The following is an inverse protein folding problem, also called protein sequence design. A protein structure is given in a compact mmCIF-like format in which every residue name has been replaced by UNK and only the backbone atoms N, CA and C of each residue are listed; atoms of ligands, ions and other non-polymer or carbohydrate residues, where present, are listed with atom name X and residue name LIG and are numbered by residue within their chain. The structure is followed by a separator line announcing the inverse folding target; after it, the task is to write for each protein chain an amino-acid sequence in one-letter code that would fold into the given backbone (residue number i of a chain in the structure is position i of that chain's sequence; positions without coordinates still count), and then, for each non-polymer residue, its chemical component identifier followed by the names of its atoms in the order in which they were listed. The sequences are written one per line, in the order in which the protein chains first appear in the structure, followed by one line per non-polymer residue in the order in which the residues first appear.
data_IF_243356528434
#
_entry.id   IF_243356528434
#
_cell.length_a   1.000
_cell.length_b   1.000
_cell.length_c   1.000
_cell.angle_alpha   90.00
_cell.angle_beta   90.00
_cell.angle_gamma   90.00
#
_symmetry.space_group_name_H-M   'P 1'
#
loop_
_entity.id
_entity.type
_entity.pdbx_description
1 polymer ?
#
# COMPACT_ATOMS: atom_id res chain seq x y z
N UNK A 1 -25.22 -6.65 -17.77
CA UNK A 1 -23.89 -6.60 -18.36
C UNK A 1 -23.15 -5.48 -17.63
N UNK A 2 -22.06 -5.43 -16.67
CA UNK A 2 -21.18 -4.79 -16.25
C UNK A 2 -20.81 -3.92 -17.37
N UNK A 3 -20.55 -2.55 -17.70
CA UNK A 3 -20.00 -1.86 -19.27
C UNK A 3 -18.41 -1.46 -18.31
N UNK A 4 -17.96 -2.42 -19.20
CA UNK A 4 -15.98 -1.55 -17.85
C UNK A 4 -15.14 0.12 -18.85
N UNK A 5 -15.41 0.86 -18.27
CA UNK A 5 -14.98 1.72 -18.73
C UNK A 5 -13.82 2.12 -18.18
N UNK A 6 -12.15 2.27 -19.04
CA UNK A 6 -11.29 2.81 -18.62
C UNK A 6 -11.62 4.10 -19.08
N UNK A 7 -10.73 4.49 -17.15
CA UNK A 7 -10.51 5.87 -17.11
C UNK A 7 -9.19 6.37 -16.40
N UNK A 8 -8.42 6.82 -17.48
CA UNK A 8 -7.11 7.59 -16.70
C UNK A 8 -7.19 8.40 -15.61
N UNK A 9 -6.36 7.97 -14.84
CA UNK A 9 -5.94 9.16 -13.35
C UNK A 9 -4.60 9.17 -12.80
N UNK A 10 -4.34 10.50 -12.79
CA UNK A 10 -3.10 10.46 -11.33
C UNK A 10 -3.27 10.19 -10.03
N UNK A 11 -2.66 9.80 -9.07
CA UNK A 11 -2.42 9.92 -7.76
C UNK A 11 -0.55 10.38 -7.52
N UNK A 12 -1.33 11.04 -6.65
CA UNK A 12 0.51 11.24 -5.88
C UNK A 12 0.62 10.60 -5.06
N UNK A 13 1.81 10.21 -4.29
CA UNK A 13 1.44 8.98 -3.59
C UNK A 13 2.65 9.58 -2.58
N UNK A 14 2.92 8.81 -1.27
CA UNK A 14 3.90 9.27 0.30
C UNK A 14 4.63 7.92 -0.18
N UNK A 15 6.00 8.09 -0.42
CA UNK A 15 6.92 6.63 -0.38
C UNK A 15 8.40 6.99 0.69
N UNK A 16 7.84 5.90 1.51
CA UNK A 16 8.53 6.00 2.45
C UNK A 16 9.99 4.94 2.46
N UNK A 17 11.35 5.09 2.63
CA UNK A 17 12.72 4.72 2.31
C UNK A 17 12.77 4.02 3.75
N UNK A 18 12.76 2.75 3.44
CA UNK A 18 13.18 1.69 4.79
C UNK A 18 13.85 1.30 4.89
N UNK A 19 15.54 1.04 5.66
CA UNK A 19 15.85 0.60 5.72
C UNK A 19 15.54 -0.64 6.76
N UNK A 20 15.68 -2.17 5.98
CA UNK A 20 14.91 -3.35 7.13
C UNK A 20 15.60 -3.80 7.82
N UNK A 21 17.02 -3.37 8.16
CA UNK A 21 18.45 -3.41 9.30
C UNK A 21 18.36 -5.23 9.69
N UNK A 22 17.86 -5.45 10.98
CA UNK A 22 17.65 -6.28 11.86
C UNK A 22 16.15 -6.41 12.69
N UNK A 23 15.46 -5.26 11.87
CA UNK A 23 13.79 -5.06 12.28
C UNK A 23 13.08 -6.10 11.18
N UNK A 24 12.07 -6.85 12.02
CA UNK A 24 11.68 -8.17 10.93
C UNK A 24 10.35 -7.14 10.47
N UNK A 25 9.84 -7.05 9.62
CA UNK A 25 9.23 -6.82 8.66
C UNK A 25 7.75 -6.68 9.37
N UNK A 26 7.65 -7.63 9.97
CA UNK A 26 6.20 -7.54 11.47
C UNK A 26 5.99 -6.19 12.42
N UNK A 27 7.20 -5.62 12.27
CA UNK A 27 7.22 -4.94 13.22
C UNK A 27 7.20 -2.74 12.56
N UNK A 28 7.10 -3.34 11.25
CA UNK A 28 6.53 -1.98 10.84
C UNK A 28 4.99 -1.48 11.29
N UNK A 29 4.87 0.14 11.23
CA UNK A 29 4.07 0.87 12.05
C UNK A 29 3.43 1.44 10.83
N UNK A 30 2.18 1.85 10.70
CA UNK A 30 1.46 2.57 10.55
C UNK A 30 2.00 4.26 10.25
N UNK A 31 1.90 4.85 9.17
CA UNK A 31 2.49 6.26 9.06
C UNK A 31 1.34 7.36 9.58
N UNK A 32 0.36 7.23 9.76
CA UNK A 32 -1.37 7.67 10.54
C UNK A 32 -0.75 7.55 12.20
N UNK A 33 -0.91 6.61 12.45
CA UNK A 33 -1.28 6.21 13.62
C UNK A 33 -0.60 5.59 14.27
N UNK A 34 0.90 5.00 14.22
CA UNK A 34 1.86 4.40 14.54
C UNK A 34 1.75 3.06 14.97
N UNK A 35 0.19 2.39 15.00
CA UNK A 35 0.36 0.81 15.34
C UNK A 35 0.75 -0.05 13.89
N UNK A 36 0.57 -0.93 14.48
CA UNK A 36 1.37 -2.61 13.44
C UNK A 36 0.57 -2.40 12.10
N UNK A 37 1.06 -2.84 11.10
CA UNK A 37 0.54 -3.28 10.00
C UNK A 37 0.62 -4.59 9.76
N UNK A 38 -0.87 -5.13 9.43
CA UNK A 38 -0.66 -6.28 8.79
C UNK A 38 0.24 -6.42 7.52
N UNK A 39 0.86 -7.30 7.28
CA UNK A 39 1.68 -7.21 5.84
C UNK A 39 0.93 -8.98 5.41
N UNK A 40 0.66 -8.56 3.78
CA UNK A 40 0.09 -10.37 3.17
C UNK A 40 0.64 -10.14 2.11
N UNK A 41 1.33 -11.57 1.83
CA UNK A 41 1.77 -12.10 0.59
C UNK A 41 0.78 -12.18 -0.96
N UNK A 42 0.63 -11.27 -1.51
CA UNK A 42 -0.86 -11.73 -3.09
C UNK A 42 -0.77 -12.14 -4.00
N UNK A 43 1.13 -12.59 -3.90
CA UNK A 43 1.57 -13.41 -5.60
C UNK A 43 2.83 -13.94 -5.31
N UNK A 44 2.76 -15.24 -5.13
CA UNK A 44 4.32 -15.87 -5.25
C UNK A 44 5.22 -15.81 -6.06
N UNK A 45 4.87 -15.37 -6.98
CA UNK A 45 5.78 -14.93 -8.33
C UNK A 45 6.27 -13.93 -7.97
N UNK A 46 6.01 -13.04 -7.35
CA UNK A 46 6.83 -11.57 -6.34
C UNK A 46 6.75 -11.54 -5.15
N UNK A 47 7.58 -12.60 -4.44
CA UNK A 47 7.65 -12.16 -3.02
C UNK A 47 8.03 -11.30 -2.29
N UNK A 48 8.90 -10.08 -3.27
CA UNK A 48 9.33 -8.97 -2.78
C UNK A 48 8.50 -7.91 -2.47
N UNK A 49 7.26 -8.15 -3.27
CA UNK A 49 6.15 -7.11 -3.34
C UNK A 49 5.20 -7.57 -2.22
N UNK A 50 4.50 -7.08 -1.38
CA UNK A 50 3.95 -6.97 -0.47
C UNK A 50 2.38 -6.13 -0.20
N UNK A 51 1.33 -6.59 0.19
CA UNK A 51 0.35 -5.54 0.93
C UNK A 51 0.56 -5.88 2.20
N UNK A 52 0.74 -4.22 2.77
CA UNK A 52 0.24 -3.70 3.70
C UNK A 52 -1.11 -3.16 4.43
N UNK A 53 -1.57 -3.37 5.76
CA UNK A 53 -3.02 -3.18 5.35
C UNK A 53 -2.94 -2.42 7.17
N UNK A 54 -3.32 -1.37 7.23
CA UNK A 54 -3.64 -0.89 8.97
C UNK A 54 -4.75 -1.05 9.57
N UNK A 55 -5.14 -1.84 10.41
CA UNK A 55 -6.47 -2.29 10.62
C UNK A 55 -7.05 -1.32 11.54
N UNK A 56 -6.45 0.35 12.42
CA UNK A 56 -6.94 1.38 13.35
C UNK A 56 -7.13 2.04 11.23
N UNK A 57 -6.32 2.41 10.92
CA UNK A 57 -6.94 3.74 9.69
C UNK A 57 -7.68 3.27 8.35
N UNK A 58 -7.21 1.75 7.89
CA UNK A 58 -8.16 1.13 7.24
C UNK A 58 -6.99 0.93 5.92
N UNK A 59 -5.50 2.14 6.22
CA UNK A 59 -5.08 2.66 5.07
C UNK A 59 -4.03 1.32 4.53
N UNK A 60 -3.88 1.56 3.05
CA UNK A 60 -3.18 0.19 2.34
C UNK A 60 -2.10 0.61 2.36
N UNK A 61 -0.95 -0.17 2.40
CA UNK A 61 0.73 0.13 1.48
C UNK A 61 0.63 -0.76 0.56
N UNK A 62 1.43 -0.21 -0.58
CA UNK A 62 2.18 -1.70 -1.19
C UNK A 62 3.71 -1.18 -0.38
N UNK A 63 4.12 -2.58 -0.60
CA UNK A 63 5.97 -2.30 0.19
C UNK A 63 6.51 -3.13 -1.28
N UNK A 64 7.95 -3.20 -1.56
CA UNK A 64 8.44 -2.87 -2.68
C UNK A 64 10.12 -3.11 -1.71
N UNK A 65 10.16 -4.75 -1.83
CA UNK A 65 11.86 -4.77 -0.87
C UNK A 65 12.62 -5.17 -2.04
N UNK A 66 14.01 -5.18 -1.57
CA UNK A 66 15.14 -5.04 -2.49
C UNK A 66 15.89 -6.50 -1.94
N UNK A 67 15.98 -7.57 -1.60
CA UNK A 67 16.46 -8.46 -1.26
C UNK A 67 18.47 -8.37 -1.32
N UNK A 68 18.36 -7.72 -1.98
CA UNK A 68 20.22 -7.66 -2.82
C UNK A 68 20.58 -6.58 -1.04
N UNK A 69 19.83 -5.35 -1.31
CA UNK A 69 20.28 -4.17 -0.26
C UNK A 69 19.50 -4.25 0.93
N UNK A 70 18.76 -5.20 1.14
CA UNK A 70 17.95 -5.14 2.42
C UNK A 70 17.32 -3.75 3.01
N UNK A 71 17.16 -2.98 1.99
CA UNK A 71 16.30 -1.75 1.58
C UNK A 71 14.83 -2.11 1.26
N UNK A 72 13.78 -1.39 1.76
CA UNK A 72 12.73 -1.33 1.17
C UNK A 72 11.81 0.29 0.90
N UNK A 73 10.85 0.00 -0.09
CA UNK A 73 10.14 1.41 0.12
C UNK A 73 8.70 0.90 0.44
N UNK A 74 8.30 1.37 1.18
CA UNK A 74 6.60 1.52 1.80
C UNK A 74 6.43 2.86 1.15
N UNK A 75 5.31 2.53 0.06
CA UNK A 75 4.37 3.42 -0.50
C UNK A 75 2.62 3.79 0.44
N UNK A 76 2.44 4.75 0.30
CA UNK A 76 0.95 5.22 1.15
C UNK A 76 -0.12 4.69 -0.36
N UNK A 77 -1.11 4.28 -0.46
CA UNK A 77 -1.92 4.24 -1.78
C UNK A 77 -3.05 4.51 -1.42
N UNK A 78 -3.33 5.36 -2.56
CA UNK A 78 -4.87 6.27 -2.31
C UNK A 78 -5.79 5.37 -1.32
N UNK A 79 -6.61 6.04 -1.03
CA UNK A 79 -7.72 5.68 -0.49
C UNK A 79 -9.34 5.57 -1.08
N UNK A 80 -10.49 4.59 -0.55
CA UNK A 80 -11.68 4.71 -1.29
C UNK A 80 -11.97 6.06 -1.80
N UNK A 81 -11.93 7.20 -1.03
CA UNK A 81 -12.96 8.66 -1.80
C UNK A 81 -12.03 8.74 -2.60
N UNK A 82 -10.57 8.72 -2.77
CA UNK A 82 -10.00 8.84 -3.88
C UNK A 82 -10.51 7.93 -5.52
N UNK A 83 -10.43 6.63 -5.01
CA UNK A 83 -10.81 5.94 -6.22
C UNK A 83 -12.62 6.04 -6.80
N UNK A 84 -13.20 6.69 -5.56
CA UNK A 84 -14.55 6.95 -5.86
C UNK A 84 -14.40 7.65 -6.79
N UNK A 85 -13.98 9.22 -6.42
CA UNK A 85 -13.84 9.91 -7.33
C UNK A 85 -13.48 10.02 -8.75
N UNK A 86 -12.29 8.86 -8.89
CA UNK A 86 -11.98 8.84 -10.00
C UNK A 86 -12.94 7.59 -10.95
N UNK A 87 -13.74 6.56 -10.09
CA UNK A 87 -14.68 6.18 -10.78
C UNK A 87 -16.25 6.85 -11.30
N UNK A 88 -16.13 7.94 -10.63
CA UNK A 88 -17.25 9.09 -11.05
C UNK A 88 -18.17 8.54 -9.87
N UNK A 89 -17.89 8.02 -8.88
CA UNK A 89 -19.09 8.19 -7.92
C UNK A 89 -19.01 8.92 -7.14
N UNK A 90 -20.22 9.75 -7.05
CA UNK A 90 -20.88 11.04 -6.22
C UNK A 90 -21.04 9.84 -5.07
N UNK A 91 -19.77 10.42 -4.26
CA UNK A 91 -19.66 9.90 -2.43
C UNK A 91 -21.23 10.15 -2.26
N UNK A 92 -21.94 9.28 -1.55
CA UNK A 92 -22.73 9.14 -0.58
C UNK A 92 -22.53 9.63 0.74
#
# INVERSE_FOLDING_TARGET
MAEFRRTEAHATVTILGVSLGVTPISEVSCLNCRQPVDVHQPDEGFPERMLGTCPHCRAWYLWDFDVDSNNAVMVLLPDNHYFKRVAGGTGA
#
